data_IF_213243533395
#
_entry.id   IF_213243533395
#
_cell.length_a   1.000
_cell.length_b   1.000
_cell.length_c   1.000
_cell.angle_alpha   90.00
_cell.angle_beta   90.00
_cell.angle_gamma   90.00
#
_symmetry.space_group_name_H-M   'P 1'
#
loop_
_entity.id
_entity.type
_entity.pdbx_description
1 polymer ?
#
# COMPACT_ATOMS: atom_id res chain seq x y z
N UNK A 1 7.68 -4.27 -14.64
CA UNK A 1 7.21 -3.73 -13.35
C UNK A 1 8.81 -3.00 -12.78
N UNK A 2 9.62 -3.80 -11.88
CA UNK A 2 10.38 -3.83 -11.45
C UNK A 2 11.42 -2.10 -12.28
N UNK A 3 11.79 -2.71 -13.48
CA UNK A 3 12.43 -1.28 -14.29
C UNK A 3 11.63 0.05 -14.41
N UNK A 4 10.35 0.54 -14.15
CA UNK A 4 9.53 0.81 -13.91
C UNK A 4 9.59 1.97 -12.65
N UNK A 5 9.89 1.19 -11.72
CA UNK A 5 10.17 1.02 -10.59
C UNK A 5 11.70 1.39 -9.83
N UNK A 6 12.24 0.96 -10.54
CA UNK A 6 14.10 0.83 -10.14
C UNK A 6 14.65 -0.04 -9.20
N UNK A 7 13.54 -1.36 -9.03
CA UNK A 7 13.32 -2.06 -7.93
C UNK A 7 14.06 -3.21 -8.33
N UNK A 8 14.95 -4.55 -7.82
CA UNK A 8 14.41 -5.80 -7.98
C UNK A 8 13.20 -6.80 -8.60
N UNK A 9 13.28 -7.42 -9.27
CA UNK A 9 12.12 -8.52 -9.81
C UNK A 9 11.60 -9.20 -8.00
N UNK A 10 12.24 -9.27 -7.60
CA UNK A 10 12.10 -10.50 -5.93
C UNK A 10 11.38 -9.27 -5.62
N UNK A 11 11.14 -7.90 -5.42
CA UNK A 11 10.11 -6.72 -5.00
C UNK A 11 9.71 -6.95 -5.51
N UNK A 12 8.66 -7.40 -6.82
CA UNK A 12 7.93 -7.18 -7.49
C UNK A 12 6.49 -8.16 -7.18
N UNK A 13 5.21 -7.66 -7.16
CA UNK A 13 4.27 -8.61 -6.98
C UNK A 13 3.24 -8.21 -7.90
N UNK A 14 2.60 -9.42 -8.36
CA UNK A 14 1.45 -9.10 -9.13
C UNK A 14 -0.40 -9.77 -8.91
N UNK A 15 -0.75 -8.66 -9.10
CA UNK A 15 -2.37 -8.84 -8.68
C UNK A 15 -3.67 -8.98 -9.93
N UNK A 16 -4.79 -8.51 -9.84
CA UNK A 16 -5.87 -8.39 -10.71
C UNK A 16 -6.61 -6.85 -10.30
N UNK A 17 -6.13 -6.41 -9.43
CA UNK A 17 -6.15 -5.33 -8.94
C UNK A 17 -5.52 -4.19 -8.12
N UNK A 18 -5.32 -2.70 -7.99
CA UNK A 18 -4.89 -2.59 -7.38
C UNK A 18 -5.38 -2.39 -5.68
N UNK A 19 -6.85 -2.43 -5.71
CA UNK A 19 -7.99 -2.82 -4.72
C UNK A 19 -7.79 -4.22 -3.89
N UNK A 20 -7.40 -5.25 -4.90
CA UNK A 20 -6.84 -6.61 -4.40
C UNK A 20 -5.68 -6.39 -3.83
N UNK A 21 -4.69 -5.76 -4.45
CA UNK A 21 -3.24 -5.39 -3.79
C UNK A 21 -3.68 -5.01 -1.98
N UNK A 22 -4.12 -3.85 -2.38
CA UNK A 22 -4.42 -3.22 -1.06
C UNK A 22 -5.20 -3.33 0.02
N UNK A 23 -6.16 -4.52 -0.41
CA UNK A 23 -7.14 -5.15 0.38
C UNK A 23 -5.94 -6.04 1.14
N UNK A 24 -5.46 -6.99 0.37
CA UNK A 24 -4.52 -7.92 0.45
C UNK A 24 -3.62 -8.10 1.53
N UNK A 25 -3.24 -6.53 1.90
CA UNK A 25 -2.33 -5.83 2.89
C UNK A 25 -2.82 -5.13 3.83
N UNK A 26 -3.85 -4.84 4.12
CA UNK A 26 -5.01 -3.94 4.72
C UNK A 26 -4.95 -5.63 5.80
N UNK A 27 -5.20 -6.42 4.97
CA UNK A 27 -5.74 -8.26 6.57
C UNK A 27 -3.99 -8.22 6.35
N UNK A 28 -2.93 -8.89 5.64
CA UNK A 28 -1.72 -8.75 6.47
C UNK A 28 -0.64 -8.43 7.37
N UNK A 29 -1.42 -6.93 7.61
CA UNK A 29 -1.24 -5.57 8.82
C UNK A 29 -1.67 -5.87 9.52
N UNK A 30 -3.14 -6.05 9.60
CA UNK A 30 -4.10 -5.96 10.48
C UNK A 30 -4.02 -4.75 12.01
N UNK A 31 -4.07 -3.70 11.43
CA UNK A 31 -3.82 -2.66 12.93
C UNK A 31 -4.53 -2.67 14.22
N UNK A 32 -3.85 -2.77 15.05
CA UNK A 32 -4.99 -3.26 16.19
C UNK A 32 -5.74 -2.02 16.77
N UNK A 33 -6.44 -2.50 17.88
CA UNK A 33 -7.04 -1.57 18.75
C UNK A 33 -6.00 -0.46 19.16
N UNK A 34 -6.40 1.02 19.62
CA UNK A 34 -5.23 1.91 19.76
C UNK A 34 -3.99 2.51 19.06
N UNK A 35 -4.30 1.32 17.64
CA UNK A 35 -3.27 2.18 16.55
C UNK A 35 -4.34 2.48 15.47
N UNK A 36 -3.79 3.48 14.85
CA UNK A 36 -4.27 4.44 13.58
C UNK A 36 -3.81 3.78 12.36
N UNK A 37 -4.52 4.66 11.21
CA UNK A 37 -3.95 4.28 9.87
C UNK A 37 -4.27 6.20 9.65
N UNK A 38 -3.21 6.62 9.17
CA UNK A 38 -3.49 7.90 8.05
C UNK A 38 -3.70 8.03 6.87
N UNK A 39 -4.66 8.95 6.43
CA UNK A 39 -4.58 8.84 5.00
C UNK A 39 -5.10 10.77 4.25
N UNK A 40 -5.77 10.54 3.20
CA UNK A 40 -6.74 11.99 3.41
C UNK A 40 -7.84 11.90 2.69
N UNK A 41 -8.91 12.49 2.90
CA UNK A 41 -10.02 12.74 2.22
C UNK A 41 -10.42 12.51 0.79
N UNK A 42 -9.33 13.22 0.11
CA UNK A 42 -8.73 13.27 -1.35
C UNK A 42 -8.32 12.29 -1.59
N UNK A 43 -8.18 11.20 -1.62
CA UNK A 43 -7.68 9.93 -2.06
C UNK A 43 -8.41 8.82 -2.50
N UNK A 44 -8.50 8.19 -3.41
CA UNK A 44 -9.18 7.20 -4.13
C UNK A 44 -9.96 6.28 -3.16
N UNK A 45 -11.21 5.75 -2.67
CA UNK A 45 -11.50 5.12 -2.42
C UNK A 45 -10.80 3.98 -1.70
N UNK A 46 -10.43 3.04 -3.09
CA UNK A 46 -9.76 2.21 -2.52
C UNK A 46 -8.23 2.31 -2.04
N UNK A 47 -7.95 3.39 -1.68
CA UNK A 47 -6.55 3.77 -0.90
C UNK A 47 -6.94 3.57 0.37
N UNK A 48 -8.73 3.80 0.97
CA UNK A 48 -8.98 3.97 2.38
C UNK A 48 -9.73 2.92 2.40
N UNK A 49 -10.69 2.49 1.73
CA UNK A 49 -11.50 1.34 2.36
C UNK A 49 -11.16 -0.34 3.12
N UNK A 50 -10.41 -0.60 2.05
CA UNK A 50 -9.35 -1.77 2.81
C UNK A 50 -8.89 -1.56 4.34
N UNK A 51 -8.55 -0.53 4.99
CA UNK A 51 -8.12 -0.21 5.84
C UNK A 51 -9.51 0.06 6.71
N UNK A 52 -10.06 1.05 6.64
CA UNK A 52 -11.80 0.84 6.89
C UNK A 52 -12.47 -0.29 7.17
N UNK A 53 -12.50 -0.98 6.46
CA UNK A 53 -12.92 -2.55 6.68
C UNK A 53 -12.47 -3.08 8.03
N UNK A 54 -10.78 -3.44 7.67
CA UNK A 54 -10.28 -3.93 8.86
C UNK A 54 -10.42 -3.46 9.80
N UNK A 55 -10.27 -2.38 9.92
CA UNK A 55 -10.75 -1.17 11.35
C UNK A 55 -11.70 -1.41 11.86
N UNK A 56 -12.81 -1.79 11.17
CA UNK A 56 -14.52 -2.35 12.15
C UNK A 56 -13.74 -4.04 13.10
N UNK A 57 -12.86 -4.84 12.52
CA UNK A 57 -12.39 -5.64 13.11
C UNK A 57 -11.76 -5.96 14.27
N UNK A 58 -11.03 -4.71 14.02
CA UNK A 58 -9.64 -4.69 14.89
C UNK A 58 -9.80 -3.50 16.16
N UNK A 59 -10.83 -2.55 15.45
CA UNK A 59 -11.06 -1.38 16.05
C UNK A 59 -10.07 -0.44 16.42
N UNK A 60 -8.92 -0.45 15.55
CA UNK A 60 -7.88 0.41 15.21
C UNK A 60 -8.37 1.96 14.18
N UNK A 61 -8.29 3.06 14.35
CA UNK A 61 -8.79 4.11 14.18
C UNK A 61 -8.14 4.85 12.88
N UNK A 62 -9.55 5.33 12.29
CA UNK A 62 -8.93 5.84 10.30
C UNK A 62 -8.62 7.30 10.69
N UNK A 63 -7.83 7.76 10.06
CA UNK A 63 -7.22 9.11 10.53
C UNK A 63 -7.63 9.83 8.93
N UNK A 64 -8.19 11.12 8.70
CA UNK A 64 -8.17 11.41 7.44
C UNK A 64 -8.03 13.12 7.08
N UNK A 65 -6.69 13.54 6.55
CA UNK A 65 -6.60 14.67 6.19
C UNK A 65 -7.69 15.32 5.65
N UNK A 66 -8.54 16.10 5.54
CA UNK A 66 -9.34 17.16 5.11
C UNK A 66 -8.62 17.56 3.66
N UNK A 67 -9.12 17.91 3.07
CA UNK A 67 -9.07 18.55 1.52
C UNK A 67 -10.13 20.22 1.58
N UNK A 68 -9.84 21.18 0.53
CA UNK A 68 -9.98 22.09 0.56
C UNK A 68 -11.42 21.73 -0.72
N UNK A 69 -12.32 22.95 -1.20
CA UNK A 69 -13.12 22.45 -1.98
C UNK A 69 -12.86 22.42 -3.54
N UNK A 70 -11.35 22.18 -4.01
CA UNK A 70 -10.86 22.04 -5.22
C UNK A 70 -10.36 20.71 -5.19
N UNK A 71 -10.44 19.76 -3.72
CA UNK A 71 -10.01 18.78 -3.42
C UNK A 71 -8.41 18.67 -3.35
N UNK A 72 -7.67 19.63 -2.71
CA UNK A 72 -6.18 20.05 -2.42
C UNK A 72 -5.98 19.70 -0.87
N UNK A 73 -5.69 18.49 -0.72
CA UNK A 73 -5.35 18.58 0.49
C UNK A 73 -3.43 18.17 1.14
N UNK A 74 -3.33 19.87 2.02
CA UNK A 74 -2.25 20.64 2.85
C UNK A 74 -1.42 19.23 3.10
N UNK A 75 -0.44 18.90 2.36
CA UNK A 75 0.47 17.72 3.11
C UNK A 75 1.02 17.72 4.50
N UNK A 76 0.93 18.86 5.43
CA UNK A 76 1.22 18.93 6.63
C UNK A 76 0.18 18.99 7.62
N UNK A 77 -0.99 18.49 6.54
CA UNK A 77 -2.12 18.41 7.21
C UNK A 77 -2.26 16.68 7.16
N UNK A 78 -1.79 15.82 6.40
CA UNK A 78 -1.50 14.76 6.61
C UNK A 78 -0.41 14.30 7.90
N UNK A 79 0.72 14.86 7.70
CA UNK A 79 1.81 14.58 8.82
C UNK A 79 1.41 15.06 9.94
N UNK A 80 0.56 15.90 10.41
CA UNK A 80 -0.25 16.59 11.68
C UNK A 80 -0.58 15.46 12.28
N UNK A 81 -1.29 14.53 11.38
CA UNK A 81 -2.23 13.29 12.24
C UNK A 81 -1.37 11.83 12.49
N UNK A 82 0.16 11.83 12.16
CA UNK A 82 0.98 10.95 12.03
C UNK A 82 1.64 11.31 14.19
N UNK A 83 1.28 10.14 14.52
CA UNK A 83 1.85 9.79 16.09
C UNK A 83 1.71 8.44 16.18
N UNK A 84 3.04 7.81 17.23
CA UNK A 84 3.29 6.86 17.63
C UNK A 84 2.74 5.97 17.51
N UNK A 85 1.12 5.95 17.76
CA UNK A 85 0.22 4.45 17.70
C UNK A 85 -0.24 4.65 15.89
N UNK A 86 0.67 5.53 15.31
CA UNK A 86 0.50 5.33 13.68
C UNK A 86 1.09 4.23 13.25
N UNK A 87 0.01 3.30 12.59
CA UNK A 87 0.62 2.01 12.26
C UNK A 87 1.11 1.93 10.63
N UNK A 88 0.39 2.58 9.81
CA UNK A 88 0.09 2.58 8.30
C UNK A 88 -0.20 4.02 7.98
N UNK A 89 0.20 4.92 6.99
CA UNK A 89 0.45 6.58 6.52
C UNK A 89 -0.05 5.34 4.76
N UNK A 90 -1.23 5.96 4.53
CA UNK A 90 -1.15 5.33 2.62
C UNK A 90 -2.28 6.63 1.99
N UNK A 91 -1.76 6.72 0.71
CA UNK A 91 -2.06 7.98 0.02
C UNK A 91 -1.65 7.52 -1.42
N UNK A 92 -2.90 8.01 -2.42
CA UNK A 92 -2.35 8.15 -3.73
C UNK A 92 -0.82 9.25 -3.85
N UNK A 93 -0.22 8.40 -4.88
CA UNK A 93 0.81 9.32 -5.43
C UNK A 93 0.07 10.62 -5.89
N UNK A 94 -0.53 10.67 -6.87
CA UNK A 94 -1.24 11.59 -7.34
C UNK A 94 -2.91 11.10 -7.33
N UNK A 95 -3.33 12.29 -7.22
CA UNK A 95 -4.82 12.20 -6.91
C UNK A 95 -5.89 12.28 -7.92
N UNK A 96 -6.82 11.80 -8.11
CA UNK A 96 -7.75 11.19 -8.95
C UNK A 96 -8.49 12.13 -9.16
N UNK A 97 -8.69 13.00 -8.73
CA UNK A 97 -9.88 14.35 -8.70
C UNK A 97 -9.07 15.56 -8.77
N UNK A 98 -8.27 16.12 -8.93
CA UNK A 98 -7.52 16.88 -8.99
C UNK A 98 -6.57 17.22 -9.86
N UNK A 99 -5.51 15.72 -9.38
CA UNK A 99 -4.17 15.77 -9.98
C UNK A 99 -3.12 16.09 -9.13
N UNK A 100 -3.14 16.59 -7.53
CA UNK A 100 -2.48 16.81 -6.74
C UNK A 100 -1.26 15.37 -6.63
N UNK A 101 0.10 15.90 -6.81
CA UNK A 101 1.21 15.01 -6.53
C UNK A 101 1.61 15.66 -5.32
N UNK A 102 1.74 13.93 -4.30
CA UNK A 102 2.55 14.46 -3.16
C UNK A 102 4.04 14.06 -3.43
N UNK A 103 5.00 14.75 -2.16
CA UNK A 103 6.51 14.32 -1.96
C UNK A 103 6.02 13.01 -1.24
N UNK A 104 6.63 11.87 -2.58
CA UNK A 104 6.64 10.89 -1.14
C UNK A 104 7.91 10.57 -0.16
N UNK A 105 9.00 11.14 -0.55
CA UNK A 105 10.23 11.33 0.30
C UNK A 105 9.82 12.45 1.92
N UNK A 106 8.67 13.09 1.63
CA UNK A 106 8.92 13.70 3.26
C UNK A 106 7.63 13.09 3.88
N UNK A 107 6.74 12.12 3.39
CA UNK A 107 5.87 11.43 4.15
C UNK A 107 6.42 10.44 4.14
N UNK A 108 6.85 9.56 3.78
CA UNK A 108 7.61 8.20 4.09
C UNK A 108 8.93 8.85 5.18
N UNK A 109 9.57 10.13 5.27
CA UNK A 109 10.11 10.16 6.43
C UNK A 109 9.39 10.46 7.84
N UNK A 110 8.05 11.43 7.54
CA UNK A 110 7.14 11.52 8.33
C UNK A 110 6.66 10.04 9.38
N UNK A 111 5.97 8.78 8.53
CA UNK A 111 5.84 7.61 9.04
C UNK A 111 6.83 6.68 9.42
N UNK A 112 8.02 6.59 8.74
CA UNK A 112 9.07 6.12 9.46
C UNK A 112 9.93 6.57 10.66
N UNK A 113 9.41 7.97 11.01
CA UNK A 113 9.90 8.76 11.98
C UNK A 113 9.21 7.74 13.64
N UNK A 114 8.15 7.45 13.09
CA UNK A 114 7.14 6.76 14.17
C UNK A 114 7.30 5.13 14.26
N UNK A 115 7.97 4.90 13.04
CA UNK A 115 7.99 3.12 12.48
C UNK A 115 6.60 2.57 11.89
N UNK A 116 5.81 3.76 11.22
CA UNK A 116 4.54 3.18 10.51
C UNK A 116 4.86 3.18 8.94
N UNK A 117 3.91 1.82 8.59
CA UNK A 117 4.39 1.79 7.44
C UNK A 117 4.06 2.58 6.19
N UNK A 118 4.71 2.96 5.13
CA UNK A 118 4.27 3.92 3.98
C UNK A 118 3.69 2.81 2.79
N UNK A 119 2.24 3.66 2.52
CA UNK A 119 1.96 2.92 1.28
C UNK A 119 1.35 3.72 -0.01
N UNK A 120 1.98 3.27 -0.89
CA UNK A 120 1.72 4.55 -2.09
C UNK A 120 0.21 4.02 -2.99
N UNK A 121 -0.43 4.21 -3.18
CA UNK A 121 -1.50 3.90 -4.68
C UNK A 121 -0.72 4.82 -5.92
N UNK A 122 -0.11 4.10 -6.30
CA UNK A 122 0.61 4.60 -7.87
C UNK A 122 -0.34 5.12 -9.49
N UNK A 123 -1.67 4.40 -8.93
CA UNK A 123 -2.19 4.52 -10.14
C UNK A 123 -2.41 5.03 -10.92
N UNK A 124 -2.53 6.45 -10.69
CA UNK A 124 -2.55 7.67 -11.19
C UNK A 124 -1.29 7.91 -11.72
N UNK A 125 -0.05 7.99 -11.56
CA UNK A 125 1.13 8.11 -11.55
C UNK A 125 2.39 6.91 -12.35
N UNK A 126 1.67 5.70 -12.42
CA UNK A 126 2.91 4.87 -12.60
C UNK A 126 2.80 5.05 -14.05
N UNK A 127 3.64 4.71 -14.80
CA UNK A 127 4.21 4.83 -16.21
C UNK A 127 3.77 6.42 -16.49
N UNK A 128 3.70 7.36 -16.01
CA UNK A 128 3.53 8.66 -16.22
C UNK A 128 4.45 9.68 -15.68
N UNK A 129 4.87 9.55 -14.46
CA UNK A 129 5.23 10.24 -13.55
C UNK A 129 6.44 8.90 -13.36
N UNK A 130 7.57 9.27 -13.28
CA UNK A 130 9.20 8.29 -12.93
C UNK A 130 8.97 8.29 -11.36
N UNK A 131 8.83 6.76 -10.95
CA UNK A 131 8.94 6.59 -9.76
C UNK A 131 9.94 5.55 -9.22
N UNK A 132 11.13 6.03 -8.58
CA UNK A 132 12.25 5.05 -7.96
C UNK A 132 11.59 4.40 -6.30
N UNK A 133 11.18 3.57 -6.52
CA UNK A 133 10.87 2.84 -5.42
C UNK A 133 11.51 2.75 -4.17
N UNK A 134 12.90 2.75 -4.04
CA UNK A 134 14.03 2.68 -2.88
C UNK A 134 13.86 4.11 -2.83
N UNK A 135 14.38 4.82 -3.30
CA UNK A 135 14.64 6.66 -3.02
C UNK A 135 13.40 7.37 -2.67
N UNK A 136 12.40 6.71 -3.07
CA UNK A 136 10.61 7.26 -2.50
C UNK A 136 10.36 6.76 -1.19
N UNK A 137 11.25 6.06 -0.95
CA UNK A 137 10.51 5.75 1.23
C UNK A 137 9.63 4.81 1.05
N UNK A 138 8.63 4.38 0.13
CA UNK A 138 7.76 3.84 0.18
C UNK A 138 7.72 2.37 0.18
N UNK A 139 7.25 2.08 1.22
CA UNK A 139 7.12 0.48 1.25
C UNK A 139 6.68 -0.62 0.83
N UNK A 140 5.55 0.12 0.31
CA UNK A 140 4.37 -0.85 -0.62
C UNK A 140 4.12 0.42 -1.63
N UNK A 141 3.99 -0.18 -3.09
CA UNK A 141 3.48 0.72 -3.75
C UNK A 141 3.02 0.12 -4.77
N UNK A 142 1.44 0.32 -5.39
CA UNK A 142 0.48 -0.28 -5.91
C UNK A 142 0.00 0.36 -7.09
N UNK A 143 -0.39 -0.28 -8.19
CA UNK A 143 -1.02 0.45 -9.57
C UNK A 143 -1.65 -0.39 -10.46
N UNK A 144 -2.82 -0.17 -10.35
CA UNK A 144 -3.81 -0.44 -11.56
C UNK A 144 -2.99 -0.36 -13.05
N UNK A 145 -2.89 -1.70 -14.38
CA UNK A 145 -2.80 -1.86 -15.39
C UNK A 145 -3.27 -0.78 -16.42
N UNK A 146 -4.41 -0.71 -16.34
CA UNK A 146 -5.44 -0.11 -16.98
C UNK A 146 -5.26 1.06 -17.13
N UNK A 147 -4.60 2.42 -16.14
CA UNK A 147 -4.61 3.21 -15.96
C UNK A 147 -3.64 3.79 -17.30
N UNK A 148 -2.18 4.34 -16.54
CA UNK A 148 -1.62 4.92 -17.37
C UNK A 148 -0.26 4.04 -18.20
N UNK A 149 -0.23 2.77 -17.31
CA UNK A 149 0.37 1.97 -17.86
C UNK A 149 -0.19 0.90 -18.99
N UNK A 150 -1.64 1.09 -19.62
CA UNK A 150 -1.98 1.32 -20.51
C UNK A 150 -2.37 -0.63 -20.90
N UNK A 151 -2.55 -0.74 -19.77
CA UNK A 151 -2.29 -2.62 -19.85
C UNK A 151 -4.37 -2.69 -20.08
N UNK A 152 -4.84 -4.01 -19.70
CA UNK A 152 -6.24 -4.45 -19.71
C UNK A 152 -6.58 -4.53 -17.99
N UNK A 153 -8.14 -4.29 -17.98
CA UNK A 153 -8.83 -4.14 -16.71
C UNK A 153 -8.18 -6.21 -16.11
N UNK A 154 -8.28 -6.47 -15.01
CA UNK A 154 -7.75 -7.84 -14.21
C UNK A 154 -6.12 -7.63 -14.27
N UNK A 155 -5.62 -6.99 -14.21
CA UNK A 155 -3.91 -6.72 -14.41
C UNK A 155 -3.56 -5.39 -13.22
N UNK A 156 -2.86 -5.72 -11.84
CA UNK A 156 -2.22 -4.96 -11.27
C UNK A 156 -0.75 -4.94 -10.85
N UNK A 157 0.14 -4.51 -10.26
CA UNK A 157 1.26 -4.70 -9.94
C UNK A 157 1.30 -4.04 -8.60
N UNK A 158 2.20 -4.49 -7.88
CA UNK A 158 3.05 -4.10 -6.69
C UNK A 158 4.68 -4.00 -6.23
N UNK A 159 4.92 -3.00 -5.57
CA UNK A 159 6.52 -3.42 -4.86
C UNK A 159 6.14 -3.75 -3.95
N UNK A 160 6.83 -4.32 -3.00
CA UNK A 160 6.99 -4.21 -1.06
C UNK A 160 8.43 -4.41 -1.13
N UNK A 161 9.08 -3.27 -0.43
CA UNK A 161 10.07 -3.09 0.13
C UNK A 161 11.15 -4.49 1.20
N UNK A 162 11.65 -4.98 1.27
CA UNK A 162 12.46 -6.04 1.70
C UNK A 162 12.12 -5.55 2.92
N UNK A 163 12.56 -4.16 3.90
CA UNK A 163 11.82 -3.93 5.03
C UNK A 163 10.58 -4.25 5.61
N UNK A 164 10.06 -4.36 5.15
CA UNK A 164 8.15 -4.71 5.84
C UNK A 164 7.94 -6.18 4.93
N UNK A 165 8.39 -6.66 4.18
CA UNK A 165 8.06 -7.89 3.75
C UNK A 165 8.10 -9.33 4.13
N UNK A 166 9.20 -9.55 5.67
CA UNK A 166 9.30 -10.43 6.12
C UNK A 166 7.76 -10.23 7.61
N UNK A 167 7.98 -9.33 7.94
CA UNK A 167 6.60 -9.06 8.90
C UNK A 167 5.20 -9.11 8.15
N UNK A 168 5.04 -9.47 7.16
CA UNK A 168 3.48 -9.35 6.76
C UNK A 168 2.96 -10.51 6.60
N UNK A 169 1.80 -10.73 7.23
CA UNK A 169 0.93 -12.14 7.40
C UNK A 169 0.50 -11.85 6.70
N UNK A 170 -0.08 -13.12 5.00
CA UNK A 170 -0.73 -13.23 4.38
C UNK A 170 -2.08 -13.13 4.66
N UNK A 171 -2.89 -12.46 3.82
CA UNK A 171 -4.51 -12.39 4.09
C UNK A 171 -5.38 -14.15 2.90
N UNK A 172 -4.49 -13.60 1.71
CA UNK A 172 -4.78 -14.75 0.99
C UNK A 172 -3.48 -15.69 0.79
N UNK A 173 -4.40 -17.17 0.89
CA UNK A 173 -3.35 -18.13 1.10
C UNK A 173 -4.05 -19.07 -0.16
N UNK A 174 -3.03 -19.49 -0.42
CA UNK A 174 -3.36 -20.89 -1.77
C UNK A 174 -2.44 -21.53 -1.98
N UNK A 175 -2.46 -22.63 -2.96
CA UNK A 175 -1.38 -23.75 -3.08
C UNK A 175 -0.34 -22.97 -3.24
N UNK A 176 0.03 -22.53 -3.97
CA UNK A 176 1.45 -21.92 -4.35
C UNK A 176 2.08 -20.97 -3.16
N UNK A 177 1.22 -20.76 -1.86
CA UNK A 177 1.97 -20.27 -1.01
C UNK A 177 2.36 -21.53 0.11
N UNK A 178 2.44 -22.92 -0.08
CA UNK A 178 3.05 -23.93 0.64
C UNK A 178 4.88 -23.70 0.11
N UNK A 179 5.70 -23.90 0.83
CA UNK A 179 7.16 -23.80 0.93
C UNK A 179 7.45 -25.02 -0.13
N UNK A 180 7.01 -26.23 0.11
CA UNK A 180 6.44 -27.08 -1.62
C UNK A 180 5.50 -27.14 -2.02
N UNK A 181 5.23 -25.96 -3.46
CA UNK A 181 4.51 -25.87 -4.21
C UNK A 181 3.82 -27.53 -4.71
N UNK A 182 4.67 -28.63 -5.00
CA UNK A 182 4.31 -29.89 -5.15
C UNK A 182 3.67 -30.63 -4.35
N UNK A 183 3.84 -30.08 -2.54
CA UNK A 183 3.39 -30.92 -1.57
C UNK A 183 1.75 -30.82 -1.78
N UNK A 184 0.86 -31.56 -2.39
CA UNK A 184 -0.38 -31.25 -2.78
C UNK A 184 -1.55 -31.97 -1.52
N UNK A 185 -0.69 -32.25 -0.14
CA UNK A 185 -1.54 -32.27 0.78
C UNK A 185 -2.32 -30.87 1.05
N UNK A 186 -3.58 -31.68 1.39
CA UNK A 186 -4.98 -30.33 1.93
C UNK A 186 -4.77 -30.23 3.46
N UNK A 187 -3.98 -31.60 4.50
CA UNK A 187 -4.03 -31.88 5.66
C UNK A 187 -2.87 -30.83 6.36
N UNK A 188 -2.44 -29.77 5.68
CA UNK A 188 -1.15 -29.31 6.59
C UNK A 188 -0.48 -28.03 4.99
N UNK A 189 -0.48 -27.01 5.63
CA UNK A 189 0.15 -25.90 5.23
C UNK A 189 1.39 -25.70 6.13
N UNK A 190 2.52 -25.28 5.11
CA UNK A 190 3.60 -24.86 5.66
C UNK A 190 4.45 -23.64 4.62
N UNK A 191 4.33 -22.08 5.36
CA UNK A 191 4.86 -21.28 4.38
C UNK A 191 6.66 -21.05 4.33
N UNK A 192 7.05 -20.21 3.61
CA UNK A 192 8.21 -20.07 3.36
C UNK A 192 8.67 -19.41 4.51
N UNK A 193 9.83 -19.22 4.93
CA UNK A 193 10.82 -19.19 5.59
C UNK A 193 10.92 -17.31 5.34
N UNK A 194 10.62 -17.18 4.66
CA UNK A 194 10.17 -15.47 3.96
C UNK A 194 9.37 -14.65 3.77
N UNK A 195 8.36 -15.87 3.84
CA UNK A 195 6.89 -15.23 3.74
C UNK A 195 6.43 -14.47 4.35
#
# INVERSE_FOLDING_TARGET
AASLLSCEVADVCCGSSATELLGSLAWAVMPAAGQNVVSTRASFPSTVYPWSRVSEDTGAEIRLAPHDDNHYTDPEGITSLIDENTAVVTVSHVEYANGQRYDLEMLAEAAHSVGAMFVVDATQSMGMVPIDAPSSGADVIVASGYKWLRGSYGAAVGFISPRVRGGLNPGLIGFRSHKDIWDMKSDRLTLPDDA
#
